data_IF_162399867286
#
_entry.id   IF_162399867286
#
_cell.length_a   1.000
_cell.length_b   1.000
_cell.length_c   1.000
_cell.angle_alpha   90.00
_cell.angle_beta   90.00
_cell.angle_gamma   90.00
#
_symmetry.space_group_name_H-M   'P 1'
#
loop_
_entity.id
_entity.type
_entity.pdbx_description
1 polymer ?
#
# COMPACT_ATOMS: atom_id res chain seq x y z
N UNK A 1 -25.23 21.84 13.78
CA UNK A 1 -23.98 21.29 14.01
C UNK A 1 -22.95 21.03 12.96
N UNK A 2 -21.73 21.99 13.00
CA UNK A 2 -20.74 22.13 11.96
C UNK A 2 -19.67 22.26 12.64
N UNK A 3 -19.15 21.78 13.67
CA UNK A 3 -18.03 21.16 14.32
C UNK A 3 -17.53 19.88 13.88
N UNK A 4 -18.45 18.84 13.94
CA UNK A 4 -17.76 17.98 13.42
C UNK A 4 -16.85 17.32 12.39
N UNK A 5 -17.34 18.30 11.04
CA UNK A 5 -16.70 18.02 9.66
C UNK A 5 -15.32 18.63 9.86
N UNK A 6 -15.28 19.62 10.23
CA UNK A 6 -13.95 20.45 10.46
C UNK A 6 -13.32 19.50 11.58
N UNK A 7 -13.49 19.04 12.39
CA UNK A 7 -12.56 18.53 13.19
C UNK A 7 -11.67 17.34 12.29
N UNK A 8 -12.77 16.44 12.05
CA UNK A 8 -12.22 15.19 10.63
C UNK A 8 -11.40 15.50 10.17
N UNK A 9 -11.77 16.19 9.37
CA UNK A 9 -10.45 17.23 8.04
C UNK A 9 -9.22 17.33 8.77
N UNK A 10 -9.30 17.82 9.79
CA UNK A 10 -7.97 18.73 10.46
C UNK A 10 -7.52 17.24 11.30
N UNK A 11 -8.07 16.47 11.67
CA UNK A 11 -7.51 15.10 12.09
C UNK A 11 -6.82 14.17 10.92
N UNK A 12 -7.83 14.44 10.05
CA UNK A 12 -6.81 13.38 9.01
C UNK A 12 -5.32 13.95 8.14
N UNK A 13 -5.59 15.33 8.38
CA UNK A 13 -4.09 16.32 7.65
C UNK A 13 -3.07 15.74 8.51
N UNK A 14 -3.72 15.90 9.98
CA UNK A 14 -2.60 15.88 11.06
C UNK A 14 -2.21 14.61 11.12
N UNK A 15 -2.65 13.27 10.90
CA UNK A 15 -2.30 12.08 10.74
C UNK A 15 -1.31 11.64 9.49
N UNK A 16 -1.70 12.30 8.49
CA UNK A 16 -1.45 12.48 7.20
C UNK A 16 0.24 13.42 7.21
N UNK A 17 0.66 14.49 7.93
CA UNK A 17 1.71 14.92 8.13
C UNK A 17 2.96 14.61 8.98
N UNK A 18 2.16 13.39 10.02
CA UNK A 18 3.26 12.56 10.96
C UNK A 18 3.52 11.75 9.88
N UNK A 19 2.94 10.92 9.01
CA UNK A 19 3.03 9.82 8.20
C UNK A 19 4.45 10.41 7.48
N UNK A 20 4.24 11.24 6.85
CA UNK A 20 5.27 12.15 5.89
C UNK A 20 6.57 12.39 6.86
N UNK A 21 6.27 12.84 7.61
CA UNK A 21 7.43 12.72 8.82
C UNK A 21 8.21 11.71 9.26
N UNK A 22 7.08 10.67 9.35
CA UNK A 22 8.16 8.98 9.45
C UNK A 22 8.67 8.55 8.06
N UNK A 23 8.43 9.11 7.18
CA UNK A 23 8.57 8.37 5.62
C UNK A 23 10.20 9.06 5.08
N UNK A 24 10.00 10.65 5.60
CA UNK A 24 11.58 10.80 5.42
C UNK A 24 12.58 10.59 6.47
N UNK A 25 12.09 9.66 7.31
CA UNK A 25 13.34 8.92 8.43
C UNK A 25 13.94 8.05 7.24
N UNK A 26 12.77 7.21 6.62
CA UNK A 26 13.27 6.67 5.62
C UNK A 26 14.00 7.16 4.46
N UNK A 27 14.29 8.20 4.00
CA UNK A 27 14.79 9.04 3.41
C UNK A 27 14.08 8.61 2.02
N UNK A 28 12.69 8.91 2.29
CA UNK A 28 11.93 8.71 0.92
C UNK A 28 10.97 9.48 1.02
N UNK A 29 10.64 10.82 -0.30
CA UNK A 29 10.02 12.00 -0.48
C UNK A 29 9.17 11.12 -1.59
N UNK A 30 7.99 12.04 -1.54
CA UNK A 30 6.71 12.22 -2.83
C UNK A 30 7.66 12.45 -3.75
N UNK A 31 7.58 11.77 -5.09
CA UNK A 31 8.27 12.25 -6.73
C UNK A 31 7.17 13.50 -6.93
N UNK A 32 7.86 14.68 -7.45
CA UNK A 32 6.95 15.68 -8.23
C UNK A 32 6.02 15.82 -9.40
N UNK A 33 6.50 14.15 -10.03
CA UNK A 33 6.02 14.28 -11.24
C UNK A 33 5.39 12.62 -11.41
N UNK A 34 4.73 12.60 -10.15
CA UNK A 34 3.76 10.91 -10.34
C UNK A 34 2.92 11.23 -11.65
N UNK A 35 2.89 10.29 -12.45
CA UNK A 35 2.00 9.96 -13.73
C UNK A 35 0.58 9.54 -13.58
N UNK A 36 0.54 8.61 -12.10
CA UNK A 36 -0.86 8.78 -11.65
C UNK A 36 -1.26 9.05 -10.26
N UNK A 37 -1.54 10.53 -9.96
CA UNK A 37 -2.28 10.80 -8.87
C UNK A 37 -3.75 10.22 -8.69
N UNK A 38 -3.95 9.37 -7.51
CA UNK A 38 -5.57 9.11 -8.12
C UNK A 38 -6.47 10.29 -7.73
N UNK A 39 -7.19 10.59 -8.48
CA UNK A 39 -7.74 11.56 -8.86
C UNK A 39 -8.66 12.13 -7.89
N UNK A 40 -9.68 10.82 -7.70
CA UNK A 40 -10.52 11.14 -6.53
C UNK A 40 -11.12 9.68 -5.59
N UNK A 41 -11.04 9.54 -5.04
CA UNK A 41 -11.06 8.32 -4.00
C UNK A 41 -13.00 8.07 -3.10
N UNK A 42 -13.76 9.13 -3.61
CA UNK A 42 -14.89 9.20 -2.83
C UNK A 42 -15.72 7.96 -3.31
N UNK A 43 -15.91 7.59 -4.27
CA UNK A 43 -16.61 6.27 -5.01
C UNK A 43 -16.07 5.01 -4.61
N UNK A 44 -16.67 4.12 -4.67
CA UNK A 44 -15.97 2.78 -4.42
C UNK A 44 -15.68 2.12 -5.19
N UNK A 45 -15.96 2.58 -6.97
CA UNK A 45 -15.77 2.08 -8.15
C UNK A 45 -14.09 2.41 -8.17
N UNK A 46 -13.68 4.18 -7.43
CA UNK A 46 -12.90 4.97 -7.73
C UNK A 46 -11.61 4.51 -7.06
N UNK A 47 -12.00 3.54 -5.28
CA UNK A 47 -10.95 3.12 -4.47
C UNK A 47 -10.88 1.20 -5.12
N UNK A 48 -11.42 0.87 -5.73
CA UNK A 48 -11.40 -0.50 -6.08
C UNK A 48 -10.20 -0.33 -7.22
N UNK A 49 -9.91 0.45 -8.06
CA UNK A 49 -9.94 0.79 -9.53
C UNK A 49 -8.09 1.14 -8.87
N UNK A 50 -8.14 1.86 -7.75
CA UNK A 50 -6.93 2.28 -7.58
C UNK A 50 -6.40 1.32 -7.23
N UNK A 51 -6.71 0.63 -5.94
CA UNK A 51 -6.20 -0.45 -5.62
C UNK A 51 -6.02 -1.93 -6.51
N UNK A 52 -6.73 -1.62 -7.51
CA UNK A 52 -6.00 -2.77 -8.80
C UNK A 52 -4.64 -2.21 -9.55
N UNK A 53 -4.77 -0.89 -9.47
CA UNK A 53 -3.57 -0.28 -10.23
C UNK A 53 -2.61 -0.56 -9.63
N UNK A 54 -2.73 0.35 -8.33
CA UNK A 54 -1.77 0.25 -7.46
C UNK A 54 -0.71 -1.81 -7.04
N UNK A 55 -1.58 -2.91 -7.11
CA UNK A 55 -1.63 -4.54 -6.84
C UNK A 55 -0.35 -4.38 -8.38
N UNK A 56 -1.05 -3.68 -9.47
CA UNK A 56 -0.45 -4.57 -10.71
C UNK A 56 0.56 -3.77 -10.91
N UNK A 57 1.05 -2.32 -10.33
CA UNK A 57 2.18 -1.83 -10.51
C UNK A 57 3.52 -2.48 -9.10
N UNK A 58 2.76 -2.94 -8.43
CA UNK A 58 3.44 -3.44 -7.38
C UNK A 58 4.12 -5.07 -8.09
N UNK A 59 2.87 -6.12 -8.67
CA UNK A 59 3.39 -7.11 -9.31
C UNK A 59 4.39 -6.77 -10.24
N UNK A 60 4.68 -5.58 -11.29
CA UNK A 60 5.38 -5.55 -12.32
C UNK A 60 6.55 -5.08 -11.94
N UNK A 61 6.80 -4.23 -10.97
CA UNK A 61 7.99 -4.16 -9.70
C UNK A 61 8.75 -5.48 -9.83
N UNK A 62 7.86 -6.10 -8.94
CA UNK A 62 8.32 -7.52 -8.80
C UNK A 62 9.16 -8.42 -10.11
N UNK A 63 7.96 -8.29 -10.87
CA UNK A 63 8.58 -9.15 -12.14
C UNK A 63 9.48 -8.31 -12.82
N UNK A 64 9.81 -7.02 -12.98
CA UNK A 64 10.96 -6.00 -13.39
C UNK A 64 12.06 -6.63 -12.77
N UNK A 65 12.34 -6.38 -11.39
CA UNK A 65 13.47 -6.75 -10.83
C UNK A 65 14.18 -8.20 -10.72
N UNK A 66 12.96 -9.05 -10.52
CA UNK A 66 13.46 -10.80 -10.77
C UNK A 66 14.22 -10.65 -12.35
N UNK A 67 13.68 -10.16 -13.71
CA UNK A 67 14.08 -10.36 -14.78
C UNK A 67 15.15 -10.24 -15.05
N UNK A 68 15.64 -8.95 -14.52
CA UNK A 68 16.52 -8.25 -14.53
C UNK A 68 18.39 -9.45 -13.65
N UNK A 69 18.07 -10.33 -13.06
CA UNK A 69 18.77 -11.27 -11.87
C UNK A 69 19.11 -12.74 -13.15
N UNK A 70 20.02 -13.26 -12.17
CA UNK A 70 21.07 -14.41 -12.89
C UNK A 70 19.55 -15.53 -12.85
N UNK A 71 19.64 -16.65 -13.23
CA UNK A 71 18.73 -17.72 -13.05
C UNK A 71 19.16 -18.23 -11.63
N UNK A 72 18.66 -18.56 -11.29
CA UNK A 72 18.64 -19.20 -9.44
C UNK A 72 18.70 -18.32 -8.62
N UNK A 73 18.41 -16.86 -8.64
CA UNK A 73 18.61 -15.32 -7.98
C UNK A 73 16.96 -15.19 -7.59
N UNK A 74 16.29 -15.37 -9.39
CA UNK A 74 15.11 -14.42 -9.41
C UNK A 74 14.24 -15.27 -8.13
N UNK A 75 13.87 -16.33 -7.90
CA UNK A 75 12.95 -16.60 -6.55
C UNK A 75 13.00 -15.87 -5.35
N UNK A 76 14.44 -15.89 -4.92
CA UNK A 76 14.80 -15.39 -3.82
C UNK A 76 14.63 -13.84 -3.84
N UNK A 77 14.70 -13.35 -5.13
CA UNK A 77 14.15 -11.90 -5.15
C UNK A 77 12.52 -11.78 -4.92
N UNK A 78 11.78 -12.72 -5.23
CA UNK A 78 10.76 -12.85 -5.20
C UNK A 78 10.00 -12.94 -3.46
N UNK A 79 11.12 -13.65 -2.64
CA UNK A 79 10.79 -13.90 -1.34
C UNK A 79 10.95 -12.75 -0.35
N UNK A 80 11.98 -11.73 -0.66
CA UNK A 80 12.77 -10.39 -0.22
C UNK A 80 11.43 -9.82 -0.31
N UNK A 81 10.95 -9.47 -1.40
CA UNK A 81 9.97 -8.65 -2.10
C UNK A 81 8.98 -8.93 -1.23
N UNK A 82 8.66 -9.96 -1.21
CA UNK A 82 7.43 -10.34 -0.24
C UNK A 82 7.26 -10.16 1.25
N UNK A 83 8.81 -10.34 1.75
CA UNK A 83 8.87 -10.05 3.28
C UNK A 83 8.92 -8.28 3.21
N UNK A 84 9.67 -7.65 2.55
CA UNK A 84 9.30 -6.36 2.36
C UNK A 84 8.04 -5.40 2.27
N UNK A 85 7.04 -6.03 1.75
CA UNK A 85 5.81 -5.95 1.14
C UNK A 85 4.80 -5.58 2.78
N UNK A 86 5.35 -7.04 3.41
CA UNK A 86 4.66 -7.24 4.75
C UNK A 86 5.09 -6.29 5.36
N UNK A 87 6.36 -5.80 5.76
CA UNK A 87 6.98 -4.81 6.26
C UNK A 87 6.29 -3.56 6.26
N UNK A 88 6.08 -3.12 4.89
CA UNK A 88 5.88 -2.14 4.50
C UNK A 88 4.27 -1.48 4.93
N UNK A 89 3.16 -3.14 4.83
CA UNK A 89 1.76 -3.38 4.60
C UNK A 89 1.45 -2.98 6.58
N UNK A 90 2.98 -3.46 7.35
CA UNK A 90 3.06 -3.50 8.91
C UNK A 90 2.93 -1.75 9.23
N UNK A 91 4.18 -1.17 8.10
CA UNK A 91 4.15 0.11 8.59
C UNK A 91 2.97 1.44 8.60
N UNK A 92 2.15 0.99 7.31
CA UNK A 92 1.29 1.52 6.61
C UNK A 92 -0.10 1.52 7.72
N UNK A 93 -0.34 0.25 8.56
CA UNK A 93 -1.38 -0.23 9.03
C UNK A 93 -1.15 0.73 10.34
N UNK A 94 0.44 0.90 10.52
CA UNK A 94 0.54 1.23 12.09
C UNK A 94 0.46 3.12 12.26
N UNK A 95 -0.36 3.76 10.66
CA UNK A 95 -0.30 4.83 10.82
C UNK A 95 -1.79 5.39 11.09
N UNK A 96 -3.32 4.35 11.35
CA UNK A 96 -4.31 4.52 11.40
C UNK A 96 -4.53 4.73 12.99
N UNK A 97 -5.17 5.63 13.23
CA UNK A 97 -5.90 5.69 14.91
C UNK A 97 -6.50 3.72 15.25
N UNK A 98 -6.26 3.39 16.34
CA UNK A 98 -7.20 1.96 17.21
C UNK A 98 -7.87 1.80 16.94
N UNK A 99 -9.20 2.90 16.83
CA UNK A 99 -10.28 2.44 16.23
C UNK A 99 -10.38 1.92 14.93
N UNK A 100 -9.38 2.26 13.93
CA UNK A 100 -9.43 1.67 12.22
C UNK A 100 -8.46 0.04 12.70
N UNK A 101 -9.28 -1.02 13.06
CA UNK A 101 -8.76 -2.26 13.22
C UNK A 101 -8.94 -2.54 11.58
N UNK A 102 -7.46 -2.28 10.85
CA UNK A 102 -6.89 -2.40 9.67
C UNK A 102 -6.20 -3.94 9.47
N UNK A 103 -6.05 -4.26 10.87
CA UNK A 103 -4.98 -5.31 11.00
C UNK A 103 -5.97 -7.15 10.28
N UNK A 104 -7.30 -6.47 10.84
CA UNK A 104 -8.13 -8.07 10.69
C UNK A 104 -8.22 -8.01 9.02
N UNK A 105 -8.27 -6.89 8.39
CA UNK A 105 -9.04 -7.16 7.38
C UNK A 105 -7.79 -6.81 6.05
N UNK A 106 -6.27 -6.40 6.19
CA UNK A 106 -4.86 -6.59 5.72
C UNK A 106 -4.52 -8.24 5.91
N UNK A 107 -5.14 -9.03 7.38
CA UNK A 107 -4.31 -10.26 7.02
C UNK A 107 -5.53 -11.05 6.59
N UNK A 108 -6.73 -10.88 5.99
CA UNK A 108 -7.96 -11.42 5.29
C UNK A 108 -7.41 -11.21 4.19
N UNK A 109 -6.47 -9.84 3.52
CA UNK A 109 -5.86 -10.12 2.04
C UNK A 109 -5.31 -10.65 1.52
N UNK A 110 -4.00 -10.53 2.94
CA UNK A 110 -2.61 -11.82 2.70
C UNK A 110 -3.20 -13.37 1.79
N UNK A 111 -4.09 -13.57 3.18
CA UNK A 111 -5.03 -14.89 3.34
C UNK A 111 -5.78 -14.81 1.51
N UNK A 112 -6.63 -13.62 1.10
CA UNK A 112 -7.16 -14.08 -0.02
C UNK A 112 -5.99 -14.26 -1.40
N UNK A 113 -4.53 -13.21 -1.45
CA UNK A 113 -3.77 -13.33 -2.16
C UNK A 113 -2.83 -14.21 -2.15
N UNK A 114 -2.86 -15.11 -1.24
CA UNK A 114 -2.21 -16.54 -0.89
C UNK A 114 -3.18 -17.35 -1.91
N UNK A 115 -4.21 -17.46 -2.16
CA UNK A 115 -4.96 -18.69 -2.22
C UNK A 115 -5.40 -18.03 -4.00
N UNK A 116 -5.15 -16.54 -4.16
CA UNK A 116 -5.59 -16.32 -5.84
C UNK A 116 -5.02 -17.25 -6.48
N UNK A 117 -3.30 -17.88 -6.90
CA UNK A 117 -3.29 -18.06 -8.01
C UNK A 117 -3.50 -19.85 -7.80
N UNK A 118 -4.01 -20.62 -6.51
CA UNK A 118 -5.01 -21.55 -7.25
C UNK A 118 -6.61 -21.55 -7.68
N UNK A 119 -7.10 -20.40 -8.04
CA UNK A 119 -8.20 -20.06 -8.19
C UNK A 119 -7.79 -19.65 -9.60
N UNK A 120 -6.79 -19.29 -10.36
CA UNK A 120 -6.79 -18.80 -11.69
C UNK A 120 -6.15 -19.73 -12.54
N UNK A 121 -4.87 -20.74 -11.97
CA UNK A 121 -4.32 -22.29 -12.50
C UNK A 121 -5.28 -23.47 -12.62
#
# INVERSE_FOLDING_TARGET
MCGEFDDNERIDEELFDRFLELALHFKVQPDSDSVSSPADLQSEDARSKYMDELFRAGLKRCMNDAANLPLGERMDALAGQAIVFARLVGFLTAQFPPEVDLYRTVTAAIQDGYNEPAHIA
#
